data_IF_820786776658
#
_entry.id   IF_820786776658
#
_cell.length_a   1.000
_cell.length_b   1.000
_cell.length_c   1.000
_cell.angle_alpha   90.00
_cell.angle_beta   90.00
_cell.angle_gamma   90.00
#
_symmetry.space_group_name_H-M   'P 1'
#
loop_
_entity.id
_entity.type
_entity.pdbx_description
1 polymer ?
#
# COMPACT_ATOMS: atom_id res chain seq x y z
N UNK A 1 3.23 -19.50 20.14
CA UNK A 1 3.46 -18.32 19.17
C UNK A 1 5.11 -18.62 19.45
N UNK A 2 5.14 -19.12 17.63
CA UNK A 2 6.72 -19.58 17.55
C UNK A 2 7.63 -17.77 17.11
N UNK A 3 8.24 -17.85 17.82
CA UNK A 3 9.65 -16.57 17.48
C UNK A 3 9.82 -16.46 15.82
N UNK A 4 9.83 -15.33 15.45
CA UNK A 4 10.18 -15.43 13.79
C UNK A 4 10.78 -14.05 13.82
N UNK A 5 12.13 -14.79 13.42
CA UNK A 5 13.16 -13.93 12.96
C UNK A 5 13.23 -13.54 11.32
N UNK A 6 12.75 -12.55 10.61
CA UNK A 6 13.12 -12.44 9.28
C UNK A 6 14.44 -11.95 8.70
N UNK A 7 15.16 -12.16 8.28
CA UNK A 7 16.15 -11.57 7.48
C UNK A 7 16.03 -10.77 6.27
N UNK A 8 16.02 -9.77 5.91
CA UNK A 8 16.15 -9.31 4.34
C UNK A 8 17.49 -8.69 3.92
N UNK A 9 17.67 -9.58 2.79
CA UNK A 9 19.13 -9.24 2.69
C UNK A 9 18.91 -8.76 1.03
N UNK A 10 19.72 -7.48 1.03
CA UNK A 10 20.11 -6.78 -0.17
C UNK A 10 21.25 -6.66 -1.15
N UNK A 11 21.45 -7.68 -1.81
CA UNK A 11 23.11 -8.15 -2.09
C UNK A 11 23.53 -6.70 -2.87
N UNK A 12 22.67 -6.16 -3.68
CA UNK A 12 23.05 -5.03 -4.45
C UNK A 12 23.58 -4.01 -3.68
N UNK A 13 23.61 -4.03 -2.05
CA UNK A 13 24.28 -2.99 -1.07
C UNK A 13 24.92 -3.69 -0.12
N UNK A 14 24.90 -4.75 0.19
CA UNK A 14 25.24 -5.64 1.35
C UNK A 14 24.99 -5.55 2.82
N UNK A 15 23.14 -4.88 2.46
CA UNK A 15 23.03 -4.15 3.55
C UNK A 15 22.03 -5.47 4.04
N UNK A 16 21.71 -5.34 5.71
CA UNK A 16 21.10 -6.67 6.34
C UNK A 16 20.08 -6.05 6.72
N UNK A 17 18.77 -6.32 6.92
CA UNK A 17 17.68 -5.75 7.47
C UNK A 17 17.08 -7.08 8.51
N UNK A 18 17.21 -6.88 9.84
CA UNK A 18 16.62 -8.01 10.68
C UNK A 18 14.97 -7.35 10.82
N UNK A 19 13.69 -8.09 10.85
CA UNK A 19 12.32 -7.92 11.10
C UNK A 19 12.21 -8.81 12.52
N UNK A 20 12.11 -7.80 13.28
CA UNK A 20 12.23 -9.06 14.94
C UNK A 20 10.79 -8.97 15.42
N UNK A 21 9.72 -9.90 14.98
CA UNK A 21 8.76 -9.83 15.89
C UNK A 21 8.74 -10.85 16.90
N UNK A 22 7.92 -10.17 18.16
CA UNK A 22 7.90 -11.17 19.17
C UNK A 22 8.98 -11.36 20.12
N UNK A 23 10.35 -10.74 19.75
CA UNK A 23 11.66 -11.26 20.35
C UNK A 23 12.14 -10.48 21.40
N UNK A 24 12.44 -11.01 22.44
CA UNK A 24 12.74 -10.34 23.42
C UNK A 24 13.98 -9.25 23.57
N UNK A 25 14.02 -8.34 23.97
CA UNK A 25 14.81 -7.37 23.69
C UNK A 25 16.27 -6.99 23.42
N UNK A 26 16.62 -8.17 24.45
CA UNK A 26 18.18 -8.83 24.63
C UNK A 26 18.76 -9.52 23.49
N UNK A 27 18.16 -10.02 22.91
CA UNK A 27 18.46 -11.02 21.68
C UNK A 27 18.20 -9.95 20.02
N UNK A 28 18.04 -8.88 20.39
CA UNK A 28 18.16 -8.08 19.70
C UNK A 28 19.37 -7.27 19.64
N UNK A 29 19.87 -6.77 20.74
CA UNK A 29 21.21 -6.87 21.38
C UNK A 29 22.37 -7.56 20.82
N UNK A 30 21.80 -8.86 21.32
CA UNK A 30 22.91 -9.68 20.97
C UNK A 30 23.48 -9.98 19.31
N UNK A 31 22.28 -9.77 18.18
CA UNK A 31 22.17 -9.71 16.86
C UNK A 31 22.91 -8.83 16.42
N UNK A 32 22.83 -7.59 16.94
CA UNK A 32 23.45 -5.78 16.88
C UNK A 32 25.04 -6.51 16.66
N UNK A 33 25.58 -7.00 17.91
CA UNK A 33 26.65 -7.06 18.00
C UNK A 33 27.41 -8.54 16.62
N UNK A 34 27.02 -9.54 16.61
CA UNK A 34 27.04 -10.04 14.90
C UNK A 34 27.11 -9.36 14.13
N UNK A 35 26.13 -8.42 13.78
CA UNK A 35 25.79 -7.82 12.70
C UNK A 35 26.05 -6.81 12.22
N UNK A 36 26.61 -5.88 13.18
CA UNK A 36 27.24 -4.42 13.37
C UNK A 36 26.39 -3.38 13.47
N UNK A 37 26.54 -2.37 13.55
CA UNK A 37 26.55 -0.98 14.10
C UNK A 37 24.39 -1.14 13.25
N UNK A 38 23.56 -0.92 14.40
CA UNK A 38 22.32 -0.34 14.23
C UNK A 38 22.30 0.65 13.46
N UNK A 39 21.02 0.81 12.81
CA UNK A 39 20.50 2.12 12.13
C UNK A 39 18.24 1.15 12.16
N UNK A 40 18.51 2.35 12.46
CA UNK A 40 17.13 2.52 12.92
C UNK A 40 16.71 2.48 11.20
N UNK A 41 16.06 1.84 10.46
CA UNK A 41 15.34 1.82 9.54
C UNK A 41 13.86 1.85 10.05
N UNK A 42 13.17 3.61 9.69
CA UNK A 42 11.77 3.71 10.06
C UNK A 42 10.76 2.78 10.04
N UNK A 43 10.90 1.66 10.67
CA UNK A 43 9.80 0.47 11.03
C UNK A 43 8.95 0.80 11.52
N UNK A 44 7.73 1.46 11.13
CA UNK A 44 6.74 1.77 11.42
C UNK A 44 5.82 3.05 12.31
N UNK A 45 6.72 3.93 13.07
CA UNK A 45 6.40 5.00 13.13
C UNK A 45 5.12 5.72 12.29
N UNK A 46 4.09 6.00 12.31
CA UNK A 46 3.15 6.69 11.88
C UNK A 46 3.88 7.83 11.86
N UNK A 47 4.39 8.60 10.64
CA UNK A 47 4.37 9.93 11.14
C UNK A 47 3.42 10.89 11.49
N UNK A 48 3.68 11.23 12.85
CA UNK A 48 3.01 12.67 13.40
C UNK A 48 2.93 13.71 11.73
N UNK A 49 1.82 13.74 10.94
CA UNK A 49 1.57 14.49 10.21
C UNK A 49 0.77 15.75 9.89
N UNK A 50 1.29 16.80 10.35
CA UNK A 50 0.15 17.78 10.04
C UNK A 50 -0.08 18.44 8.92
N UNK A 51 -0.97 17.85 8.47
CA UNK A 51 -1.88 18.72 7.34
C UNK A 51 -3.32 18.31 6.74
N UNK A 52 -4.06 19.27 6.57
CA UNK A 52 -5.33 19.15 7.35
C UNK A 52 -6.12 18.57 5.05
N UNK A 53 -6.74 17.91 5.06
CA UNK A 53 -7.34 17.70 3.87
C UNK A 53 -8.90 18.77 3.99
N UNK A 54 -9.57 19.37 3.25
CA UNK A 54 -11.06 19.83 2.97
C UNK A 54 -11.84 18.69 3.20
N UNK A 55 -12.41 18.95 4.61
CA UNK A 55 -14.01 17.61 4.54
C UNK A 55 -14.37 17.26 2.95
N UNK A 56 -14.24 16.36 2.25
CA UNK A 56 -15.04 16.14 1.46
C UNK A 56 -15.92 15.53 1.56
N UNK A 57 -17.12 15.97 1.45
CA UNK A 57 -18.51 15.88 1.71
C UNK A 57 -18.96 14.37 1.29
N UNK A 58 -19.08 12.87 1.67
CA UNK A 58 -19.65 11.60 1.58
C UNK A 58 -20.89 12.03 0.56
N UNK A 59 -20.97 11.69 -0.91
CA UNK A 59 -22.20 11.62 -1.57
C UNK A 59 -22.71 10.00 -1.08
N UNK A 60 -23.94 10.74 -0.60
CA UNK A 60 -24.71 9.39 -0.26
C UNK A 60 -24.79 8.31 -1.07
N UNK A 61 -24.28 7.45 -1.16
CA UNK A 61 -24.64 6.15 -1.76
C UNK A 61 -25.63 5.46 -0.97
N UNK A 62 -26.93 5.64 -1.97
CA UNK A 62 -28.03 4.69 -1.70
C UNK A 62 -27.79 3.47 -1.24
N UNK A 63 -28.83 2.46 -0.56
CA UNK A 63 -28.71 1.51 0.54
C UNK A 63 -28.80 0.27 -1.05
N UNK A 64 -27.65 -0.35 -0.88
CA UNK A 64 -27.79 -1.78 -1.77
C UNK A 64 -27.32 -3.04 -1.12
N UNK A 65 -28.28 -4.00 -1.31
CA UNK A 65 -28.33 -5.03 -0.26
C UNK A 65 -26.81 -5.81 0.20
N UNK A 66 -26.50 -6.39 1.16
CA UNK A 66 -25.88 -7.25 1.36
C UNK A 66 -25.73 -8.40 1.09
N UNK A 67 -25.02 -8.79 -0.21
CA UNK A 67 -24.63 -10.08 -0.45
C UNK A 67 -24.15 -10.33 -2.19
N UNK A 68 -24.20 -9.30 -2.83
CA UNK A 68 -23.99 -9.14 -4.24
C UNK A 68 -22.18 -9.58 -4.63
N UNK A 69 -22.00 -10.55 -5.05
CA UNK A 69 -20.88 -11.26 -5.52
C UNK A 69 -20.43 -10.59 -6.62
N UNK A 70 -20.51 -9.19 -7.14
CA UNK A 70 -20.57 -8.58 -8.80
C UNK A 70 -19.13 -7.79 -8.74
N UNK A 71 -18.14 -7.56 -7.79
CA UNK A 71 -16.61 -6.73 -7.72
C UNK A 71 -15.67 -7.35 -8.44
N UNK A 72 -15.02 -7.22 -9.59
CA UNK A 72 -13.83 -7.74 -9.33
C UNK A 72 -12.89 -7.08 -9.92
N UNK A 73 -11.43 -7.34 -9.60
CA UNK A 73 -10.34 -6.87 -10.02
C UNK A 73 -9.24 -7.48 -10.71
N UNK A 74 -8.82 -6.56 -11.65
CA UNK A 74 -7.57 -7.09 -12.79
C UNK A 74 -6.25 -7.03 -11.42
N UNK A 75 -5.46 -7.98 -11.14
CA UNK A 75 -5.05 -8.35 -10.06
C UNK A 75 -4.04 -8.79 -10.71
N UNK A 76 -2.11 -8.29 -10.06
CA UNK A 76 -1.28 -9.14 -10.77
C UNK A 76 -0.86 -10.17 -9.97
N UNK A 77 -0.66 -9.86 -9.01
CA UNK A 77 -0.68 -10.75 -7.17
C UNK A 77 -1.13 -10.27 -5.86
N UNK A 78 -1.27 -10.63 -5.36
CA UNK A 78 -1.57 -10.78 -3.57
C UNK A 78 -0.34 -11.50 -3.06
N UNK A 79 0.03 -10.75 -2.31
CA UNK A 79 1.43 -11.24 -1.03
C UNK A 79 1.13 -10.74 0.04
N UNK A 80 2.25 -10.99 0.94
CA UNK A 80 2.24 -10.81 2.82
C UNK A 80 3.28 -10.14 2.93
N UNK A 81 3.27 -9.73 4.43
CA UNK A 81 5.06 -9.85 5.18
C UNK A 81 5.61 -8.50 4.16
N UNK A 82 4.65 -7.69 3.66
CA UNK A 82 5.91 -6.66 3.11
C UNK A 82 5.96 -5.53 4.19
N UNK A 83 7.16 -4.77 4.18
CA UNK A 83 7.93 -3.85 5.26
C UNK A 83 8.09 -2.47 4.22
N UNK A 84 8.48 -2.56 2.97
CA UNK A 84 8.86 -1.54 2.42
C UNK A 84 7.69 -1.21 1.15
N UNK A 85 6.22 -1.59 1.44
CA UNK A 85 5.11 -1.15 0.84
C UNK A 85 4.96 -0.20 1.60
N UNK A 86 5.07 0.30 2.52
CA UNK A 86 3.90 1.44 3.60
C UNK A 86 4.52 0.95 5.08
N UNK A 87 3.40 1.89 5.71
CA UNK A 87 4.02 1.40 7.32
C UNK A 87 3.49 0.03 7.85
N UNK A 88 3.90 -0.16 8.70
CA UNK A 88 4.03 -1.74 9.01
C UNK A 88 3.96 -3.09 8.28
N UNK A 89 4.00 -4.04 8.68
CA UNK A 89 3.70 -5.44 7.46
C UNK A 89 2.53 -5.36 6.95
N UNK A 90 2.57 -5.15 5.34
CA UNK A 90 1.77 -4.77 4.50
C UNK A 90 1.38 -5.64 4.29
N UNK A 91 -0.08 -6.75 3.67
CA UNK A 91 -0.39 -7.50 2.84
C UNK A 91 -0.80 -6.48 1.42
N UNK A 92 -0.49 -6.68 0.45
CA UNK A 92 0.08 -6.00 -1.03
C UNK A 92 -0.94 -6.54 -2.18
N UNK A 93 -2.17 -5.97 -2.28
CA UNK A 93 -3.17 -5.98 -3.48
C UNK A 93 -2.02 -5.07 -4.74
N UNK A 94 -1.55 -5.54 -5.01
CA UNK A 94 -0.89 -5.52 -6.91
C UNK A 94 -1.73 -5.69 -7.84
N UNK A 95 -2.38 -4.40 -8.44
CA UNK A 95 -3.05 -4.06 -9.43
C UNK A 95 -2.61 -4.55 -10.66
N UNK A 96 -3.24 -4.79 -11.74
CA UNK A 96 -2.95 -4.87 -13.12
C UNK A 96 -3.27 -3.86 -14.24
N UNK A 97 -2.99 -3.41 -15.14
CA UNK A 97 -3.24 -2.26 -15.94
C UNK A 97 -2.42 -0.45 -15.40
N UNK A 98 -2.14 -0.77 -16.51
CA UNK A 98 -1.53 0.60 -15.99
C UNK A 98 -1.82 1.89 -17.61
N UNK A 99 -1.92 2.91 -17.06
CA UNK A 99 -2.39 3.80 -18.36
C UNK A 99 -1.54 5.14 -18.47
N UNK A 100 -0.51 5.15 -17.41
CA UNK A 100 0.60 6.20 -17.11
C UNK A 100 1.80 5.46 -17.79
N UNK A 101 1.97 4.14 -17.38
CA UNK A 101 3.43 3.60 -18.05
C UNK A 101 4.50 3.86 -17.75
N UNK A 102 5.09 4.33 -16.72
CA UNK A 102 6.53 5.32 -16.20
C UNK A 102 7.64 4.91 -16.81
N UNK A 103 8.46 5.90 -17.20
CA UNK A 103 9.67 5.43 -18.10
C UNK A 103 10.60 4.84 -17.08
N UNK A 104 10.98 3.35 -16.99
CA UNK A 104 11.75 2.88 -16.11
C UNK A 104 10.90 2.69 -15.09
N UNK A 105 9.57 2.35 -14.79
CA UNK A 105 8.74 1.99 -13.65
C UNK A 105 9.17 0.80 -13.19
N UNK A 106 9.08 0.35 -12.04
CA UNK A 106 9.71 -0.54 -10.98
C UNK A 106 8.95 -1.66 -11.13
N UNK A 107 7.55 -2.05 -11.46
CA UNK A 107 6.67 -2.58 -12.18
C UNK A 107 6.36 -3.08 -13.27
N UNK A 108 6.67 -3.01 -14.56
CA UNK A 108 6.28 -2.51 -16.29
C UNK A 108 5.41 -3.92 -16.06
N UNK A 109 5.84 -5.07 -15.98
CA UNK A 109 5.08 -5.98 -16.09
C UNK A 109 3.24 -5.88 -15.81
N UNK A 110 3.06 -5.14 -14.97
CA UNK A 110 1.88 -4.74 -14.70
C UNK A 110 0.94 -3.77 -15.57
N UNK A 111 1.44 -3.28 -16.43
CA UNK A 111 1.22 -2.43 -17.36
C UNK A 111 0.25 -2.96 -18.15
N UNK A 112 0.56 -3.89 -18.86
CA UNK A 112 -0.95 -5.18 -19.58
C UNK A 112 -1.55 -5.19 -18.68
N UNK A 113 -2.98 -4.94 -18.26
CA UNK A 113 -4.15 -5.96 -17.76
C UNK A 113 -4.15 -7.43 -17.94
N UNK A 114 -4.29 -7.94 -19.14
CA UNK A 114 -4.02 -9.18 -19.50
C UNK A 114 -2.66 -9.92 -18.61
N UNK A 115 -1.69 -9.33 -18.08
CA UNK A 115 -0.93 -9.95 -17.45
C UNK A 115 -1.05 -10.29 -15.96
N UNK A 116 -2.56 -9.75 -15.66
CA UNK A 116 -2.61 -10.43 -14.30
C UNK A 116 -4.33 -11.50 -14.73
N UNK A 117 -5.05 -11.73 -13.48
CA UNK A 117 -6.11 -12.62 -13.88
C UNK A 117 -7.05 -11.75 -12.50
N UNK A 118 -8.17 -11.85 -13.76
CA UNK A 118 -9.88 -10.89 -12.95
C UNK A 118 -10.10 -12.01 -11.52
N UNK A 119 -9.95 -11.00 -10.95
CA UNK A 119 -9.93 -12.00 -9.18
C UNK A 119 -11.47 -11.29 -8.37
N UNK A 120 -11.93 -12.00 -7.57
CA UNK A 120 -13.02 -11.49 -6.90
C UNK A 120 -12.66 -10.63 -5.89
N UNK A 121 -13.08 -9.15 -5.15
CA UNK A 121 -13.06 -8.69 -4.40
C UNK A 121 -13.07 -9.57 -2.94
N UNK A 122 -14.51 -10.22 -3.14
CA UNK A 122 -14.19 -11.19 -2.23
C UNK A 122 -13.69 -12.21 -1.43
N UNK A 123 -12.65 -12.88 -3.28
CA UNK A 123 -11.35 -13.58 -2.48
C UNK A 123 -10.13 -13.04 -1.75
N UNK A 124 -10.17 -11.56 -2.34
CA UNK A 124 -8.78 -10.80 -2.01
C UNK A 124 -9.35 -10.24 -0.56
N UNK A 125 -10.62 -10.23 -0.20
CA UNK A 125 -10.74 -9.80 1.24
C UNK A 125 -10.66 -10.85 1.97
N UNK A 126 -11.37 -12.13 1.96
CA UNK A 126 -11.23 -14.07 2.61
C UNK A 126 -9.62 -13.71 2.69
N UNK A 127 -9.15 -13.76 1.92
CA UNK A 127 -7.28 -14.36 1.98
C UNK A 127 -7.00 -13.31 3.40
N UNK A 128 -7.03 -11.64 2.84
CA UNK A 128 -6.19 -10.48 3.95
C UNK A 128 -6.95 -11.07 5.35
N UNK A 129 -8.10 -11.05 5.49
CA UNK A 129 -8.57 -11.10 6.76
C UNK A 129 -8.33 -12.45 7.37
N UNK A 130 -8.39 -13.67 6.91
CA UNK A 130 -7.88 -14.86 7.67
C UNK A 130 -6.45 -14.52 7.87
N UNK A 131 -5.42 -13.70 7.29
CA UNK A 131 -4.24 -13.56 7.77
C UNK A 131 -3.81 -12.07 8.69
N UNK A 132 -5.15 -12.13 9.02
CA UNK A 132 -4.71 -10.06 9.72
C UNK A 132 -3.91 -10.36 11.07
N UNK A 133 -3.49 -11.12 11.59
CA UNK A 133 -2.43 -11.36 12.63
C UNK A 133 -1.02 -11.11 12.14
N UNK A 134 -0.81 -11.07 11.00
CA UNK A 134 0.36 -11.15 10.12
C UNK A 134 0.98 -9.74 9.91
N UNK A 135 -0.15 -8.91 9.90
CA UNK A 135 -0.23 -7.26 8.84
C UNK A 135 -0.93 -6.74 9.68
N UNK A 136 -0.01 -5.00 9.61
CA UNK A 136 -0.99 -4.16 10.11
C UNK A 136 -1.76 -3.17 9.54
N UNK A 137 -1.80 -3.74 8.02
CA UNK A 137 -2.66 -2.64 6.89
C UNK A 137 -2.49 -3.59 5.24
N UNK A 138 -3.16 -2.47 4.92
CA UNK A 138 -2.97 -3.41 3.06
C UNK A 138 -3.24 -2.10 2.62
N UNK A 139 -1.83 -2.33 1.20
CA UNK A 139 -1.40 -1.86 0.62
C UNK A 139 -1.55 -1.92 -1.22
N UNK A 140 -2.44 -0.62 -1.82
CA UNK A 140 -2.85 -1.20 -2.94
C UNK A 140 -2.12 -0.38 -4.00
N UNK A 141 -1.23 -1.02 -4.23
CA UNK A 141 -0.26 -0.69 -5.69
C UNK A 141 -0.62 -1.50 -6.97
N UNK A 142 0.68 -1.15 -7.68
CA UNK A 142 0.90 -1.86 -9.23
C UNK A 142 1.34 -1.53 -10.05
N UNK A 143 -0.23 -1.90 -10.81
CA UNK A 143 -0.02 -0.54 -12.04
C UNK A 143 -0.73 0.77 -11.91
N UNK A 144 -1.89 1.49 -11.86
CA UNK A 144 -2.50 2.18 -11.85
C UNK A 144 -3.80 2.12 -10.60
N UNK A 145 -4.14 1.84 -9.44
CA UNK A 145 -5.56 1.44 -8.82
C UNK A 145 -6.29 2.46 -9.01
N UNK A 146 -6.50 3.86 -9.51
CA UNK A 146 -7.46 4.73 -10.27
C UNK A 146 -7.45 4.33 -11.68
N UNK A 147 -7.05 3.35 -12.32
CA UNK A 147 -8.16 2.75 -13.63
C UNK A 147 -8.73 1.71 -13.54
N UNK A 148 -8.70 1.42 -12.16
CA UNK A 148 -10.03 0.17 -12.00
C UNK A 148 -10.49 0.69 -10.21
N UNK A 149 -11.23 2.18 -10.49
CA UNK A 149 -11.68 3.35 -9.54
C UNK A 149 -12.84 2.22 -8.70
N UNK A 150 -13.92 1.63 -9.28
CA UNK A 150 -14.97 1.06 -8.62
C UNK A 150 -14.61 -0.31 -7.74
N UNK A 151 -13.90 -1.13 -8.44
CA UNK A 151 -13.25 -2.06 -7.88
C UNK A 151 -12.44 -1.74 -6.42
N UNK A 152 -11.79 -0.87 -6.42
CA UNK A 152 -11.09 -0.51 -5.78
C UNK A 152 -11.60 0.22 -4.26
N UNK A 153 -12.55 0.67 -4.93
CA UNK A 153 -13.90 1.81 -3.59
C UNK A 153 -14.32 0.56 -2.83
N UNK A 154 -14.90 -0.89 -3.70
CA UNK A 154 -15.20 -1.87 -3.19
C UNK A 154 -14.32 -2.14 -1.75
N UNK A 155 -13.16 -2.68 -2.12
CA UNK A 155 -12.63 -3.36 -1.63
C UNK A 155 -12.05 -2.34 -0.36
N UNK A 156 -11.32 -1.18 -0.72
CA UNK A 156 -11.24 -0.28 0.60
C UNK A 156 -12.67 -0.18 1.37
N UNK A 157 -13.61 -0.39 1.20
CA UNK A 157 -14.74 -0.41 1.40
C UNK A 157 -15.00 -1.64 2.49
N UNK A 158 -14.59 -2.64 2.21
CA UNK A 158 -14.71 -3.92 2.63
C UNK A 158 -13.55 -3.92 4.05
N UNK A 159 -12.05 -3.57 3.35
CA UNK A 159 -10.80 -3.27 3.94
C UNK A 159 -11.16 -2.62 5.74
N UNK A 160 -11.95 -1.39 5.44
CA UNK A 160 -12.40 -0.32 6.16
C UNK A 160 -13.23 -0.99 7.20
N UNK A 161 -13.79 -1.86 6.75
CA UNK A 161 -15.20 -2.38 7.73
C UNK A 161 -14.62 -3.34 8.55
N UNK A 162 -12.90 -3.89 8.08
CA UNK A 162 -12.38 -4.55 8.93
C UNK A 162 -11.43 -4.03 10.12
N UNK A 163 -11.25 -2.54 10.03
CA UNK A 163 -10.18 -1.49 10.81
C UNK A 163 -9.16 -1.76 10.93
N UNK A 164 -9.18 -2.08 8.97
CA UNK A 164 -7.56 -2.08 7.66
C UNK A 164 -7.23 -0.69 8.03
N UNK A 165 -5.41 -0.40 8.29
CA UNK A 165 -4.90 0.56 7.73
C UNK A 165 -4.59 0.59 6.35
N UNK A 166 -5.31 1.84 5.36
CA UNK A 166 -4.87 1.56 3.64
C UNK A 166 -3.90 2.42 3.04
N UNK A 167 -2.90 1.72 2.77
CA UNK A 167 -2.05 2.70 1.73
C UNK A 167 -2.28 2.33 0.69
N UNK A 168 -1.98 3.52 -0.25
CA UNK A 168 -2.30 3.38 -1.68
C UNK A 168 -1.33 4.17 -2.51
N UNK A 169 -0.37 3.80 -3.62
CA UNK A 169 0.40 4.33 -4.36
C UNK A 169 -0.39 4.48 -5.78
N UNK A 170 -0.38 6.01 -6.03
CA UNK A 170 -0.79 6.55 -7.75
C UNK A 170 -0.03 7.15 -8.17
N UNK A 171 0.24 6.74 -9.98
CA UNK A 171 1.14 7.51 -10.28
C UNK A 171 0.54 9.33 -10.84
N UNK A 172 -0.63 9.15 -10.51
CA UNK A 172 -1.74 10.41 -10.08
C UNK A 172 -1.29 11.16 -9.15
N UNK A 173 -1.02 12.55 -9.37
CA UNK A 173 -1.04 13.87 -7.76
C UNK A 173 -2.82 13.21 -6.90
N UNK A 174 -2.76 13.99 -6.22
CA UNK A 174 -4.29 14.01 -5.02
C UNK A 174 -5.14 15.36 -5.88
N UNK A 175 -3.97 16.05 -6.20
CA UNK A 175 -4.77 17.22 -7.09
C UNK A 175 -5.46 16.48 -8.78
N UNK A 176 -4.39 15.91 -9.27
CA UNK A 176 -5.02 15.27 -10.04
C UNK A 176 -6.30 14.45 -10.36
N UNK A 177 -6.18 13.33 -9.14
CA UNK A 177 -7.37 12.72 -8.75
C UNK A 177 -8.29 13.48 -7.85
N UNK A 178 -8.61 14.23 -7.65
CA UNK A 178 -9.87 15.08 -7.10
C UNK A 178 -10.00 16.09 -8.30
N UNK A 179 -9.50 16.06 -9.34
CA UNK A 179 -10.05 16.82 -10.60
C UNK A 179 -10.78 16.04 -11.54
N UNK A 180 -10.19 14.56 -11.40
CA UNK A 180 -11.30 13.54 -12.26
C UNK A 180 -12.78 13.73 -11.61
N UNK A 181 -12.87 14.16 -10.35
CA UNK A 181 -14.62 13.92 -10.39
C UNK A 181 -15.36 13.14 -10.33
N UNK A 182 -14.58 11.94 -10.05
CA UNK A 182 -15.14 10.21 -10.13
C UNK A 182 -15.67 9.84 -8.52
N UNK A 183 -16.81 9.67 -8.51
CA UNK A 183 -17.16 9.34 -7.07
C UNK A 183 -16.49 7.93 -6.51
N UNK A 184 -16.13 7.01 -6.85
CA UNK A 184 -15.50 6.39 -6.39
C UNK A 184 -14.33 6.48 -6.32
N UNK A 185 -13.30 7.40 -7.07
CA UNK A 185 -12.00 7.98 -6.74
C UNK A 185 -11.98 8.97 -5.26
N UNK A 186 -12.86 9.54 -5.40
CA UNK A 186 -13.45 10.68 -3.80
C UNK A 186 -13.62 9.51 -2.69
N UNK A 187 -14.25 8.38 -2.83
CA UNK A 187 -14.54 7.51 -1.95
C UNK A 187 -13.31 7.11 -1.25
N UNK A 188 -12.32 6.27 -2.20
CA UNK A 188 -11.24 5.85 -1.87
C UNK A 188 -10.63 6.72 -1.08
N UNK A 189 -10.42 7.59 -1.72
CA UNK A 189 -9.66 9.35 -0.83
C UNK A 189 -10.02 9.38 0.83
N UNK A 190 -11.49 9.51 0.39
CA UNK A 190 -11.93 9.77 1.92
C UNK A 190 -11.95 8.30 2.64
N UNK A 191 -11.40 7.57 2.60
CA UNK A 191 -11.61 6.37 3.43
C UNK A 191 -10.68 5.53 3.11
N UNK A 192 -8.86 6.26 2.81
CA UNK A 192 -7.89 5.49 2.51
C UNK A 192 -7.18 6.12 4.16
N UNK A 193 -6.08 6.19 4.38
CA UNK A 193 -4.90 6.49 5.53
C UNK A 193 -4.39 7.44 5.08
N UNK A 194 -3.06 6.92 4.06
CA UNK A 194 -2.04 7.39 3.04
C UNK A 194 -2.40 6.88 1.57
N UNK A 195 -1.43 7.99 1.25
CA UNK A 195 -1.82 8.04 -0.39
C UNK A 195 0.19 8.72 -0.97
N UNK A 196 0.63 7.69 -1.66
CA UNK A 196 1.36 8.15 -1.83
C UNK A 196 1.33 8.44 -3.72
N UNK A 197 1.55 9.90 -3.92
CA UNK A 197 1.26 10.57 -5.00
C UNK A 197 1.87 10.46 -6.22
N UNK A 198 2.25 10.73 -7.43
CA UNK A 198 2.77 10.90 -8.62
C UNK A 198 3.32 10.34 -9.33
N UNK A 199 3.49 10.40 -10.72
CA UNK A 199 3.94 9.08 -10.85
C UNK A 199 5.92 9.25 -10.77
N UNK A 200 6.53 7.56 -11.05
CA UNK A 200 7.51 7.20 -10.77
C UNK A 200 8.15 8.41 -12.04
N UNK A 201 9.73 8.98 -11.45
CA UNK A 201 10.80 9.57 -12.21
C UNK A 201 12.00 8.68 -11.79
N UNK A 202 12.97 8.21 -12.88
CA UNK A 202 13.82 7.76 -13.05
C UNK A 202 15.16 8.64 -12.60
N UNK A 203 15.37 9.83 -12.91
CA UNK A 203 16.27 10.98 -12.91
C UNK A 203 16.04 10.85 -11.63
N UNK A 204 14.91 10.78 -10.91
CA UNK A 204 14.36 11.14 -9.16
C UNK A 204 14.38 9.95 -8.22
N UNK A 205 15.35 8.78 -9.07
CA UNK A 205 15.13 7.37 -7.76
C UNK A 205 16.60 7.50 -6.33
N UNK A 206 17.27 8.43 -7.14
CA UNK A 206 18.66 8.61 -6.08
C UNK A 206 18.05 9.28 -5.15
N UNK A 207 18.22 9.21 -3.54
CA UNK A 207 18.08 9.71 -2.62
C UNK A 207 15.91 10.14 -2.04
N UNK A 208 15.42 9.02 -2.88
CA UNK A 208 13.67 9.04 -2.82
C UNK A 208 13.99 8.21 -1.03
N UNK A 209 13.86 8.86 -0.49
CA UNK A 209 12.87 8.71 1.59
C UNK A 209 11.71 7.81 0.91
N UNK A 210 12.08 7.12 2.47
CA UNK A 210 10.70 6.26 2.89
C UNK A 210 9.39 6.18 2.43
N UNK A 211 9.25 5.01 1.80
CA UNK A 211 8.33 4.86 0.68
C UNK A 211 8.07 5.06 -0.14
N UNK A 212 8.75 6.17 -0.57
CA UNK A 212 8.37 6.49 -2.26
C UNK A 212 10.21 6.17 -3.48
N UNK A 213 9.37 5.52 -4.51
CA UNK A 213 10.00 5.10 -5.72
C UNK A 213 11.08 6.49 -6.34
N UNK A 214 10.28 7.54 -6.15
CA UNK A 214 11.44 9.21 -6.70
C UNK A 214 11.14 9.94 -5.94
N UNK A 215 11.74 11.02 -5.58
CA UNK A 215 11.58 12.08 -4.52
C UNK A 215 10.71 13.23 -5.25
N UNK A 216 9.92 13.32 -6.59
CA UNK A 216 8.65 13.64 -6.52
C UNK A 216 7.54 13.66 -6.02
N UNK A 217 7.88 12.31 -5.91
CA UNK A 217 6.17 11.80 -4.89
C UNK A 217 6.22 11.81 -3.80
N UNK A 218 4.88 12.40 -3.04
CA UNK A 218 4.31 12.49 -1.93
C UNK A 218 3.70 11.67 -1.19
N UNK A 219 4.21 11.23 0.28
CA UNK A 219 3.15 10.78 1.21
C UNK A 219 2.00 12.20 1.78
N UNK A 220 0.88 11.76 1.55
CA UNK A 220 -0.41 12.34 2.06
C UNK A 220 -1.16 11.68 2.77
N UNK A 221 -1.29 12.19 4.15
CA UNK A 221 -2.13 11.26 4.89
C UNK A 221 -3.21 12.29 4.26
N UNK A 222 -4.21 11.17 4.50
CA UNK A 222 -5.54 11.27 4.06
C UNK A 222 -6.66 10.77 5.32
N UNK A 223 -6.18 10.15 6.69
CA UNK A 223 -6.79 10.17 7.75
C UNK A 223 -7.82 10.97 8.50
N UNK A 224 -9.25 11.20 8.23
CA UNK A 224 -9.98 12.02 9.10
C UNK A 224 -9.98 11.90 10.24
N UNK A 225 -10.00 12.68 11.20
CA UNK A 225 -10.26 12.27 12.82
C UNK A 225 -11.58 11.66 12.75
#
# INVERSE_FOLDING_TARGET
MNKELVFVMEPDVGRVTVEISQVPARTVDELADDLGPRVNLNCAKPAEIKKHLPVLQPHHTSSEQPGSNKFSIWLYRLYHHSTVDGPGRRSVVQVSGCSIRCQGCFVPQTHERENGTLVSIDSIVSEIVANRAEHDGVTILGGEPFDQPGPVAELVSRLKRHGLHITIYSGYTLDALIGRKDPNIDFVLTHSDLLIDGPFLSELRPGASEYRGSRNQKLVSLGVK
#
